data_IF_321625177590
#
_entry.id   IF_321625177590
#
_cell.length_a   1.000
_cell.length_b   1.000
_cell.length_c   1.000
_cell.angle_alpha   90.00
_cell.angle_beta   90.00
_cell.angle_gamma   90.00
#
_symmetry.space_group_name_H-M   'P 1'
#
loop_
_entity.id
_entity.type
_entity.pdbx_description
1 polymer ?
#
# COMPACT_ATOMS: atom_id res chain seq x y z
N UNK A 1 -11.67 13.90 6.18
CA UNK A 1 -11.22 14.11 7.83
C UNK A 1 -11.93 15.27 8.60
N UNK A 2 -12.80 15.71 7.66
CA UNK A 2 -13.71 16.28 9.01
C UNK A 2 -14.66 15.61 10.07
N UNK A 3 -15.38 14.21 9.30
CA UNK A 3 -16.04 13.37 10.45
C UNK A 3 -15.08 13.08 11.49
N UNK A 4 -13.77 12.63 11.30
CA UNK A 4 -13.13 12.54 12.78
C UNK A 4 -12.55 14.10 13.81
N UNK A 5 -12.46 15.36 13.04
CA UNK A 5 -12.06 16.15 13.55
C UNK A 5 -13.52 16.67 14.21
N UNK A 6 -14.58 16.17 13.95
CA UNK A 6 -15.91 16.89 14.39
C UNK A 6 -16.09 15.47 15.63
N UNK A 7 -15.98 14.27 15.29
CA UNK A 7 -15.77 13.65 16.53
C UNK A 7 -15.03 13.94 17.84
N UNK A 8 -13.74 14.29 17.61
CA UNK A 8 -12.54 14.55 18.32
C UNK A 8 -12.97 16.20 19.44
N UNK A 9 -14.19 17.09 18.43
CA UNK A 9 -14.58 18.09 19.03
C UNK A 9 -15.51 17.71 20.25
N UNK A 10 -16.24 16.72 20.21
CA UNK A 10 -17.38 16.35 20.86
C UNK A 10 -16.99 15.65 22.15
N UNK A 11 -15.50 14.81 22.26
CA UNK A 11 -15.41 13.94 23.33
C UNK A 11 -15.24 14.95 24.65
N UNK A 12 -15.17 14.47 25.81
CA UNK A 12 -14.74 14.75 27.11
C UNK A 12 -13.06 15.24 27.00
N UNK A 13 -12.66 16.64 27.81
CA UNK A 13 -11.35 16.82 27.83
C UNK A 13 -10.37 15.23 27.72
N UNK A 14 -11.01 14.56 28.79
CA UNK A 14 -9.62 13.42 29.51
C UNK A 14 -9.59 12.47 28.04
N UNK A 15 -10.46 12.12 27.26
CA UNK A 15 -11.03 11.25 26.67
C UNK A 15 -10.02 12.25 24.84
N UNK A 16 -10.19 13.55 24.75
CA UNK A 16 -9.02 14.37 23.26
C UNK A 16 -7.94 13.98 24.16
N UNK A 17 -7.44 14.15 25.28
CA UNK A 17 -5.49 14.17 25.37
C UNK A 17 -5.56 12.52 25.17
N UNK A 18 -5.87 11.49 24.89
CA UNK A 18 -5.67 10.29 24.59
C UNK A 18 -5.99 9.59 23.30
N UNK A 19 -7.22 10.53 22.63
CA UNK A 19 -7.76 10.01 21.44
C UNK A 19 -6.12 10.53 20.15
N UNK A 20 -6.58 9.30 19.33
CA UNK A 20 -5.49 8.81 18.32
C UNK A 20 -5.96 8.81 16.84
N UNK A 21 -5.94 9.55 15.78
CA UNK A 21 -5.84 9.93 14.64
C UNK A 21 -4.86 8.74 13.80
N UNK A 22 -5.01 7.29 13.21
CA UNK A 22 -4.36 6.73 12.48
C UNK A 22 -4.67 7.00 10.37
N UNK A 23 -4.12 7.96 9.77
CA UNK A 23 -4.08 8.05 8.72
C UNK A 23 -3.24 6.92 7.84
N UNK A 24 -4.19 5.79 7.37
CA UNK A 24 -3.47 5.10 6.31
C UNK A 24 -3.04 5.48 4.71
N UNK A 25 -2.05 6.23 4.20
CA UNK A 25 -1.72 6.20 3.10
C UNK A 25 -0.96 5.47 2.35
N UNK A 26 -0.44 5.29 1.12
CA UNK A 26 0.19 4.76 0.51
C UNK A 26 1.30 4.68 -0.19
N UNK A 27 2.27 4.15 -0.56
CA UNK A 27 3.90 4.30 -0.97
C UNK A 27 3.73 5.32 -2.31
N UNK A 28 2.63 5.11 -3.32
CA UNK A 28 2.40 6.18 -4.67
C UNK A 28 2.56 7.34 -4.14
N UNK A 29 2.42 7.93 -3.26
CA UNK A 29 2.12 9.31 -2.82
C UNK A 29 4.20 9.93 -3.05
N UNK A 30 5.12 8.84 -3.37
CA UNK A 30 6.26 9.41 -3.42
C UNK A 30 6.62 9.12 -5.12
N UNK A 31 5.67 8.82 -5.75
CA UNK A 31 5.99 8.04 -7.22
C UNK A 31 6.68 7.41 -7.54
N UNK A 32 7.40 7.23 -8.62
CA UNK A 32 8.34 6.28 -9.26
C UNK A 32 10.17 6.08 -8.50
N UNK A 33 10.18 5.22 -7.97
CA UNK A 33 11.54 4.47 -7.83
C UNK A 33 12.37 4.22 -8.94
N UNK A 34 13.59 4.76 -8.79
CA UNK A 34 14.92 4.36 -9.85
C UNK A 34 15.55 3.37 -9.90
N UNK A 35 15.89 2.72 -10.44
CA UNK A 35 16.92 1.05 -10.13
C UNK A 35 17.93 1.64 -8.78
N UNK A 36 17.55 0.88 -8.09
CA UNK A 36 18.42 0.76 -6.40
C UNK A 36 17.78 1.44 -5.59
N UNK A 37 17.02 2.80 -5.92
CA UNK A 37 16.39 3.48 -4.80
C UNK A 37 15.37 2.86 -4.76
N UNK A 38 15.00 3.21 -2.91
CA UNK A 38 14.05 3.22 -1.79
C UNK A 38 13.52 4.31 -1.02
N UNK A 39 12.38 4.94 -0.90
CA UNK A 39 11.52 5.87 -0.51
C UNK A 39 11.53 5.56 0.84
N UNK A 40 11.88 6.57 1.87
CA UNK A 40 11.51 6.61 2.89
C UNK A 40 10.70 7.57 3.53
N UNK A 41 10.20 7.47 4.82
CA UNK A 41 9.73 9.10 5.78
C UNK A 41 10.17 10.43 5.41
N UNK A 42 11.43 10.27 4.41
CA UNK A 42 12.05 12.12 4.47
C UNK A 42 11.80 12.00 2.99
N UNK A 43 11.37 11.13 2.09
CA UNK A 43 11.31 11.24 0.73
C UNK A 43 10.17 12.53 0.26
N UNK A 44 10.19 13.31 -0.84
CA UNK A 44 9.43 14.13 -1.76
C UNK A 44 7.96 13.36 -2.13
N UNK A 45 6.84 13.98 -2.08
CA UNK A 45 5.80 13.97 -2.24
C UNK A 45 5.78 13.76 -3.47
N UNK A 46 5.79 12.76 -4.96
CA UNK A 46 5.35 13.31 -6.05
C UNK A 46 4.39 12.27 -6.56
N UNK A 47 3.08 12.47 -6.35
CA UNK A 47 1.86 11.88 -7.40
C UNK A 47 2.03 11.90 -8.37
N UNK A 48 2.02 10.63 -9.18
CA UNK A 48 1.55 10.73 -10.64
C UNK A 48 0.53 9.94 -11.11
N UNK A 49 -0.07 9.45 -9.85
CA UNK A 49 -1.63 9.57 -10.28
C UNK A 49 -2.89 10.66 -9.31
N UNK A 50 -3.91 10.56 -10.16
CA UNK A 50 -5.28 11.01 -8.98
C UNK A 50 -5.31 10.12 -7.90
N UNK A 51 -5.52 9.17 -7.83
CA UNK A 51 -5.04 8.91 -6.26
C UNK A 51 -4.55 8.96 -5.53
N UNK A 52 -2.95 9.03 -5.77
CA UNK A 52 -1.92 9.11 -5.22
C UNK A 52 -1.95 10.48 -4.63
N UNK A 53 -2.19 11.40 -5.31
CA UNK A 53 -2.37 12.59 -5.36
C UNK A 53 -3.47 12.80 -4.46
N UNK A 54 -4.69 12.53 -4.45
CA UNK A 54 -5.65 12.57 -3.61
C UNK A 54 -5.06 11.54 -1.82
N UNK A 55 -4.14 10.78 -1.94
CA UNK A 55 -3.72 10.25 -0.96
C UNK A 55 -2.76 11.39 -0.24
N UNK A 56 -1.64 11.76 -1.10
CA UNK A 56 -1.04 12.71 -0.32
C UNK A 56 -1.21 14.10 -0.37
N UNK A 57 -2.61 14.55 -0.78
CA UNK A 57 -3.34 15.53 -0.03
C UNK A 57 -3.85 15.11 1.23
N UNK A 58 -4.43 13.84 1.53
CA UNK A 58 -4.26 13.67 2.74
C UNK A 58 -3.18 13.49 3.97
N UNK A 59 -2.20 13.13 4.02
CA UNK A 59 -1.17 13.34 4.62
C UNK A 59 -0.75 14.97 5.24
N UNK A 60 -0.66 15.63 4.13
CA UNK A 60 -0.57 17.22 4.12
C UNK A 60 -1.49 18.00 4.79
N UNK A 61 -2.90 17.28 5.48
CA UNK A 61 -4.37 17.57 5.57
C UNK A 61 -4.11 16.95 6.95
N UNK A 62 -3.42 15.99 7.49
CA UNK A 62 -2.85 15.32 9.00
C UNK A 62 -2.27 15.65 9.97
N UNK A 63 -0.96 16.86 9.49
CA UNK A 63 -0.13 17.02 10.30
C UNK A 63 -0.81 16.37 12.04
N UNK A 64 0.39 15.58 12.48
CA UNK A 64 0.50 15.17 14.26
C UNK A 64 1.19 16.70 15.13
N UNK A 65 0.02 17.24 15.89
CA UNK A 65 0.56 18.07 17.07
C UNK A 65 -0.12 18.65 17.20
N UNK A 66 -1.25 18.93 17.02
CA UNK A 66 -2.30 19.86 17.49
C UNK A 66 -3.37 20.11 16.20
N UNK A 67 -4.13 19.95 15.86
CA UNK A 67 -5.31 20.20 15.14
C UNK A 67 -5.83 22.13 15.61
N UNK A 68 -5.29 22.68 14.42
CA UNK A 68 -4.98 23.77 14.20
C UNK A 68 -4.37 24.86 15.12
N UNK A 69 -2.70 24.70 14.40
CA UNK A 69 -1.70 25.43 14.13
C UNK A 69 -2.00 25.86 12.84
N UNK A 70 -2.77 27.38 12.64
CA UNK A 70 -2.22 27.98 11.39
C UNK A 70 -0.69 28.22 10.98
N UNK A 71 0.26 27.55 10.15
CA UNK A 71 0.94 27.98 8.87
C UNK A 71 0.87 27.04 8.24
N UNK A 72 0.28 27.36 7.24
CA UNK A 72 0.79 26.65 5.78
C UNK A 72 1.62 27.46 5.69
N UNK A 73 2.48 27.25 5.81
CA UNK A 73 4.23 27.90 5.46
C UNK A 73 4.58 26.93 4.08
N UNK A 74 4.52 27.33 2.87
CA UNK A 74 5.57 27.56 1.96
C UNK A 74 6.40 26.27 1.94
N UNK A 75 6.84 25.74 0.63
CA UNK A 75 7.50 24.42 0.22
C UNK A 75 6.81 22.73 0.99
N UNK A 76 6.64 22.18 -0.34
CA UNK A 76 6.66 20.47 -0.12
C UNK A 76 7.67 19.77 0.67
N UNK A 77 7.46 19.94 1.39
CA UNK A 77 8.70 19.49 2.89
C UNK A 77 8.07 19.18 3.78
N UNK A 78 8.18 17.51 3.85
CA UNK A 78 8.48 16.55 5.40
C UNK A 78 6.90 16.26 5.47
N UNK A 79 7.02 15.11 5.68
CA UNK A 79 5.58 14.06 6.50
C UNK A 79 5.68 14.25 8.02
N UNK A 80 4.77 14.25 8.49
CA UNK A 80 4.24 15.24 9.83
C UNK A 80 4.91 13.80 11.16
N UNK A 81 6.08 14.54 12.26
CA UNK A 81 6.27 14.14 13.28
C UNK A 81 5.83 12.76 13.36
N UNK A 82 5.95 11.14 13.48
CA UNK A 82 5.20 10.50 13.50
C UNK A 82 4.73 9.66 12.58
N UNK A 83 5.41 9.83 11.30
CA UNK A 83 5.03 9.22 10.04
C UNK A 83 5.57 7.67 10.13
N UNK A 84 5.25 6.65 9.86
CA UNK A 84 6.18 5.56 9.37
C UNK A 84 5.63 4.66 8.25
N UNK A 85 6.70 4.66 7.20
CA UNK A 85 6.88 3.92 6.52
C UNK A 85 6.82 1.96 6.58
N UNK A 86 5.95 1.43 5.75
CA UNK A 86 5.46 -0.04 6.02
C UNK A 86 5.98 -0.78 4.68
N UNK A 87 7.10 -1.59 4.70
CA UNK A 87 7.25 -2.45 3.74
C UNK A 87 7.74 -3.99 3.95
N UNK A 88 7.33 -4.88 3.34
CA UNK A 88 7.77 -6.24 3.29
C UNK A 88 8.77 -7.00 2.94
N UNK A 89 10.01 -5.60 2.93
CA UNK A 89 11.22 -6.01 2.49
C UNK A 89 11.48 -6.71 1.19
N UNK A 90 9.96 -6.74 0.59
CA UNK A 90 10.22 -7.85 -0.68
C UNK A 90 10.76 -6.73 -1.85
N UNK A 91 11.00 -6.88 -3.21
CA UNK A 91 11.03 -5.90 -4.19
C UNK A 91 10.98 -6.88 -5.65
N UNK A 92 9.50 -7.23 -5.63
CA UNK A 92 9.39 -8.58 -7.15
C UNK A 92 9.01 -7.64 -8.30
N UNK A 93 9.39 -7.93 -9.49
CA UNK A 93 9.35 -7.56 -10.49
C UNK A 93 7.49 -8.55 -10.66
N UNK A 94 6.59 -7.65 -11.40
CA UNK A 94 4.78 -8.33 -11.64
C UNK A 94 5.59 -9.98 -12.51
N UNK A 95 6.46 -9.46 -13.09
CA UNK A 95 7.12 -11.10 -13.82
C UNK A 95 7.26 -12.10 -13.06
N UNK A 96 8.05 -11.48 -12.19
CA UNK A 96 8.23 -12.93 -11.05
C UNK A 96 7.15 -13.30 -10.31
N UNK A 97 6.39 -12.05 -9.78
CA UNK A 97 5.11 -12.54 -9.00
C UNK A 97 3.96 -13.31 -10.06
N UNK A 98 3.55 -13.53 -11.48
CA UNK A 98 3.11 -14.01 -12.49
C UNK A 98 3.73 -15.58 -12.50
N UNK A 99 5.08 -15.47 -12.49
CA UNK A 99 5.57 -16.55 -12.28
C UNK A 99 5.22 -17.41 -11.25
N UNK A 100 5.60 -17.12 -10.43
CA UNK A 100 5.10 -18.03 -8.68
C UNK A 100 4.33 -18.31 -8.46
N UNK A 101 3.04 -17.51 -9.25
CA UNK A 101 2.09 -17.84 -9.36
C UNK A 101 1.33 -18.90 -9.91
N UNK A 102 1.56 -18.77 -11.74
CA UNK A 102 1.71 -20.01 -11.97
C UNK A 102 2.29 -21.37 -11.54
N UNK A 103 3.27 -21.00 -11.40
CA UNK A 103 4.37 -22.61 -10.34
C UNK A 103 3.33 -23.16 -9.37
N UNK A 104 2.89 -22.53 -8.03
CA UNK A 104 1.85 -22.81 -7.19
C UNK A 104 0.34 -23.45 -8.25
N UNK A 105 -0.24 -22.66 -8.38
CA UNK A 105 -1.14 -23.45 -9.69
C UNK A 105 -0.95 -24.65 -9.86
N UNK A 106 0.37 -24.95 -10.62
CA UNK A 106 0.29 -25.83 -11.32
C UNK A 106 0.73 -27.22 -10.32
N UNK A 107 1.42 -26.51 -9.38
CA UNK A 107 1.42 -27.84 -8.17
C UNK A 107 0.85 -28.32 -7.44
N UNK A 108 -0.92 -26.91 -7.27
CA UNK A 108 -1.80 -27.64 -6.23
C UNK A 108 -2.63 -28.61 -7.21
N UNK A 109 -2.90 -28.28 -8.63
CA UNK A 109 -4.04 -28.49 -9.01
C UNK A 109 -3.51 -29.73 -10.06
N UNK A 110 -2.00 -30.27 -9.91
CA UNK A 110 -1.58 -31.31 -10.71
C UNK A 110 -1.83 -31.67 -11.92
N UNK A 111 -2.95 -31.23 -13.09
CA UNK A 111 -3.71 -31.74 -13.94
C UNK A 111 -3.11 -31.43 -15.13
N UNK A 112 -1.28 -31.08 -15.15
CA UNK A 112 -0.71 -31.58 -16.65
C UNK A 112 -0.97 -30.50 -17.62
N UNK A 113 -1.41 -29.17 -17.05
CA UNK A 113 -1.18 -28.14 -17.99
C UNK A 113 -0.15 -27.12 -17.54
N UNK A 114 0.28 -26.22 -18.35
CA UNK A 114 1.45 -25.62 -18.06
C UNK A 114 1.06 -23.91 -18.10
N UNK A 115 0.29 -22.91 -16.76
CA UNK A 115 0.09 -21.76 -17.04
C UNK A 115 0.87 -20.87 -17.42
N UNK A 116 2.52 -21.15 -17.36
CA UNK A 116 3.20 -20.18 -18.17
C UNK A 116 2.41 -19.45 -19.76
N UNK A 117 2.17 -20.73 -19.99
CA UNK A 117 2.10 -20.63 -21.62
C UNK A 117 0.43 -20.16 -21.62
N UNK A 118 -0.10 -19.55 -20.35
CA UNK A 118 -1.36 -18.18 -20.86
C UNK A 118 -0.95 -16.83 -20.62
N UNK A 119 0.36 -16.73 -20.35
CA UNK A 119 1.04 -15.31 -19.75
C UNK A 119 1.37 -14.71 -21.17
N UNK A 120 0.22 -13.61 -21.35
CA UNK A 120 0.40 -12.79 -22.76
C UNK A 120 0.91 -11.37 -21.99
N UNK A 121 2.00 -10.54 -23.39
CA UNK A 121 2.37 -9.51 -22.96
C UNK A 121 1.01 -8.28 -23.47
N UNK A 122 0.79 -7.37 -22.84
CA UNK A 122 0.05 -6.54 -23.63
C UNK A 122 0.56 -5.01 -22.85
N UNK A 123 0.20 -3.81 -23.78
CA UNK A 123 0.34 -2.43 -23.67
C UNK A 123 0.69 -1.81 -22.52
N UNK A 124 1.79 -1.28 -22.16
CA UNK A 124 1.88 -0.61 -21.08
C UNK A 124 0.92 0.34 -20.52
N UNK A 125 0.61 0.72 -19.32
CA UNK A 125 -0.48 1.66 -19.04
C UNK A 125 0.10 3.01 -19.02
N UNK A 126 -0.04 4.23 -19.82
CA UNK A 126 0.33 5.81 -19.99
C UNK A 126 -0.04 5.99 -18.07
N UNK A 127 1.17 6.45 -17.66
CA UNK A 127 1.75 7.16 -16.83
C UNK A 127 1.48 6.08 -15.18
N UNK A 128 1.95 4.98 -15.93
CA UNK A 128 1.89 3.60 -14.55
C UNK A 128 3.80 4.16 -14.33
N UNK A 129 3.62 4.08 -13.17
CA UNK A 129 4.37 3.99 -11.96
C UNK A 129 5.67 2.62 -12.57
N UNK A 130 6.79 2.50 -12.67
CA UNK A 130 7.68 1.37 -13.16
C UNK A 130 8.12 0.55 -11.73
N UNK A 131 8.06 0.85 -10.79
CA UNK A 131 8.74 0.81 -9.54
C UNK A 131 7.86 1.21 -8.24
N UNK A 132 8.08 0.68 -7.09
CA UNK A 132 7.89 1.26 -5.54
C UNK A 132 8.46 0.50 -5.05
N UNK A 133 9.46 0.94 -4.46
CA UNK A 133 10.84 0.36 -3.17
C UNK A 133 10.53 1.54 -1.99
N UNK A 134 10.30 0.78 -0.80
CA UNK A 134 10.32 1.68 0.12
C UNK A 134 11.20 1.13 1.14
N UNK A 135 12.11 1.86 2.36
CA UNK A 135 12.96 1.66 3.60
C UNK A 135 12.15 1.90 4.76
N UNK A 136 11.43 0.54 5.38
CA UNK A 136 10.90 0.06 6.78
C UNK A 136 12.05 0.63 8.02
N UNK A 137 13.25 0.68 7.31
CA UNK A 137 14.50 1.10 8.71
C UNK A 137 14.00 1.49 9.50
N UNK A 138 13.50 3.05 9.99
CA UNK A 138 12.81 3.55 10.65
C UNK A 138 12.03 3.10 11.96
N UNK A 139 11.08 2.44 10.90
CA UNK A 139 9.91 1.67 11.80
C UNK A 139 9.93 0.67 12.63
N UNK A 140 11.58 -0.11 12.15
CA UNK A 140 12.33 -1.76 12.43
C UNK A 140 12.92 -0.80 13.80
N UNK A 141 13.71 0.17 13.77
CA UNK A 141 14.27 0.36 14.75
C UNK A 141 13.70 1.23 16.60
N UNK A 142 12.30 2.05 15.61
CA UNK A 142 11.03 2.70 16.27
C UNK A 142 10.99 1.04 16.95
N UNK A 143 10.17 0.30 16.02
CA UNK A 143 9.33 -0.27 17.11
C UNK A 143 9.36 -1.94 17.14
N UNK A 144 10.25 -2.17 16.57
CA UNK A 144 11.01 -3.85 16.50
C UNK A 144 10.14 -4.23 15.49
N UNK A 145 9.75 -3.88 15.08
CA UNK A 145 8.64 -3.91 13.98
C UNK A 145 9.60 -4.54 12.79
N UNK A 146 9.02 -6.07 12.03
CA UNK A 146 9.19 -6.73 11.17
C UNK A 146 8.07 -7.58 10.26
N UNK A 147 8.20 -7.92 8.95
CA UNK A 147 7.50 -8.92 8.59
C UNK A 147 7.76 -10.08 9.21
N UNK A 148 6.67 -10.62 9.46
CA UNK A 148 6.75 -12.18 10.19
C UNK A 148 6.70 -13.40 8.79
N UNK A 149 6.02 -13.00 7.64
CA UNK A 149 6.20 -13.73 6.46
C UNK A 149 6.69 -13.74 5.55
N UNK A 150 6.65 -14.86 4.71
CA UNK A 150 7.61 -14.84 3.48
C UNK A 150 6.80 -14.71 2.25
N UNK A 151 7.32 -13.93 1.62
CA UNK A 151 6.00 -13.49 0.48
C UNK A 151 5.90 -14.57 -0.53
N UNK A 152 6.76 -15.43 -0.40
CA UNK A 152 6.31 -16.55 -1.72
C UNK A 152 5.90 -17.96 -1.59
N UNK A 153 6.20 -17.95 -0.51
CA UNK A 153 5.67 -19.22 0.70
C UNK A 153 3.92 -18.58 0.84
N UNK A 154 3.71 -17.30 1.43
CA UNK A 154 2.40 -17.25 1.55
C UNK A 154 1.38 -16.47 0.17
N UNK A 155 2.32 -16.31 -1.37
CA UNK A 155 1.64 -16.57 -2.25
C UNK A 155 0.77 -17.86 -2.16
N UNK A 156 1.80 -19.31 -1.97
CA UNK A 156 0.74 -19.93 -2.13
C UNK A 156 -0.50 -20.48 -1.28
N UNK A 157 -0.33 -20.06 -0.23
CA UNK A 157 -1.65 -19.96 1.11
C UNK A 157 -2.43 -19.15 0.30
N UNK A 158 -2.30 -18.48 -0.31
CA UNK A 158 -3.14 -16.66 -0.97
C UNK A 158 -3.54 -17.84 -2.70
N UNK A 159 -2.76 -18.58 -3.08
CA UNK A 159 -3.24 -19.05 -4.34
C UNK A 159 -4.59 -20.33 -4.01
N UNK A 160 -3.93 -20.93 -2.80
CA UNK A 160 -4.83 -21.96 -2.41
C UNK A 160 -6.15 -21.62 -1.98
N UNK A 161 -5.80 -20.79 -1.22
CA UNK A 161 -7.26 -20.15 -0.90
C UNK A 161 -8.58 -19.95 -1.97
N UNK A 162 -7.83 -18.79 -2.59
CA UNK A 162 -8.75 -18.40 -3.86
C UNK A 162 -9.28 -20.19 -4.86
N UNK A 163 -8.69 -20.88 -5.06
CA UNK A 163 -8.69 -22.39 -5.50
C UNK A 163 -9.96 -22.88 -5.04
N UNK A 164 -10.16 -22.95 -3.50
CA UNK A 164 -11.28 -23.18 -2.01
C UNK A 164 -12.48 -22.49 -2.40
N UNK A 165 -12.24 -21.08 -2.87
CA UNK A 165 -13.31 -20.51 -2.24
C UNK A 165 -13.55 -19.79 -3.92
N UNK A 166 -14.27 -20.57 -4.56
CA UNK A 166 -14.64 -19.90 -6.15
C UNK A 166 -16.05 -19.45 -6.08
N UNK A 167 -17.04 -19.67 -5.11
CA UNK A 167 -18.00 -19.33 -5.14
C UNK A 167 -17.92 -17.70 -4.69
N UNK A 168 -17.28 -17.36 -3.82
CA UNK A 168 -17.20 -16.11 -3.29
C UNK A 168 -16.26 -15.61 -4.65
N UNK A 169 -15.35 -15.67 -5.13
CA UNK A 169 -14.84 -15.17 -6.25
C UNK A 169 -15.97 -14.51 -7.10
N UNK A 170 -16.65 -15.71 -7.66
CA UNK A 170 -18.20 -15.20 -8.59
C UNK A 170 -18.73 -14.68 -8.13
N UNK A 171 -19.00 -14.48 -6.64
CA UNK A 171 -20.31 -13.45 -6.02
C UNK A 171 -19.68 -12.17 -6.69
N UNK A 172 -18.31 -11.81 -6.08
CA UNK A 172 -17.60 -10.82 -6.44
C UNK A 172 -17.31 -9.95 -7.71
N UNK A 173 -17.27 -10.98 -8.35
CA UNK A 173 -17.00 -10.33 -9.75
C UNK A 173 -18.05 -10.13 -10.50
N UNK A 174 -19.37 -10.56 -10.21
CA UNK A 174 -20.40 -10.54 -10.05
C UNK A 174 -20.79 -9.06 -10.52
N UNK A 175 -21.25 -8.75 -9.28
CA UNK A 175 -21.10 -7.27 -8.50
C UNK A 175 -20.44 -6.25 -9.36
N UNK A 176 -19.25 -6.62 -10.07
CA UNK A 176 -18.37 -5.40 -10.20
C UNK A 176 -18.84 -5.17 -11.87
N UNK A 177 -19.34 -6.09 -12.74
CA UNK A 177 -19.71 -6.17 -13.96
C UNK A 177 -21.40 -5.33 -14.18
N UNK A 178 -22.08 -5.38 -13.14
CA UNK A 178 -23.44 -4.79 -12.67
C UNK A 178 -23.62 -3.53 -13.11
N UNK A 179 -22.59 -2.57 -13.23
CA UNK A 179 -22.85 -1.00 -13.96
C UNK A 179 -23.13 -0.88 -15.58
#
# INVERSE_FOLDING_TARGET
>A
MEAATSYWRELPPTERDIFRFLNVSTDEVYGAASQGDCFDEQSPLAPNSPYAASKAAGELLAPCGGLLSGTCGDSGKKPARGSYVVGGNCCLTNREVVATICDHVDQLLDDGAIRHELVSQVADRPGHDRRYAVDASHLRAKMGWKPQIDFKSELRETVRWYLKNTDWVENVSRRAVSH
#
